data_IF_246381519501
#
_entry.id   IF_246381519501
#
_cell.length_a   1.000
_cell.length_b   1.000
_cell.length_c   1.000
_cell.angle_alpha   90.00
_cell.angle_beta   90.00
_cell.angle_gamma   90.00
#
_symmetry.space_group_name_H-M   'P 1'
#
loop_
_entity.id
_entity.type
_entity.pdbx_description
1 polymer ?
#
# COMPACT_ATOMS: atom_id res chain seq x y z
N UNK A 1 2.49 35.45 23.94
CA UNK A 1 3.18 35.00 22.45
C UNK A 1 2.32 34.07 21.38
N UNK A 2 2.05 34.14 20.92
CA UNK A 2 1.18 33.51 20.02
C UNK A 2 1.50 32.99 18.43
N UNK A 3 2.55 33.58 18.31
CA UNK A 3 2.80 33.80 16.96
C UNK A 3 4.19 32.81 16.08
N UNK A 4 4.85 32.01 17.14
CA UNK A 4 6.18 31.24 16.84
C UNK A 4 5.43 29.51 16.69
N UNK A 5 4.83 29.01 17.14
CA UNK A 5 4.68 27.58 17.24
C UNK A 5 3.64 26.75 16.29
N UNK A 6 3.46 27.11 15.49
CA UNK A 6 2.86 26.90 13.85
C UNK A 6 3.14 26.46 13.06
N UNK A 7 4.77 27.46 12.35
CA UNK A 7 5.30 27.56 10.74
C UNK A 7 6.17 26.31 10.59
N UNK A 8 6.36 25.42 11.46
CA UNK A 8 7.96 24.31 11.63
C UNK A 8 7.82 22.99 11.36
N UNK A 9 6.21 22.17 10.49
CA UNK A 9 6.86 20.58 10.50
C UNK A 9 5.38 20.59 9.83
N UNK A 10 5.21 20.98 8.19
CA UNK A 10 4.50 20.30 7.61
C UNK A 10 5.56 19.55 6.54
N UNK A 11 5.32 18.54 6.64
CA UNK A 11 5.73 17.05 5.72
C UNK A 11 5.05 17.18 4.55
N UNK A 12 5.47 16.94 3.36
CA UNK A 12 4.75 15.89 2.33
C UNK A 12 4.36 14.83 2.44
N UNK A 13 3.77 13.96 2.10
CA UNK A 13 3.70 12.34 1.60
C UNK A 13 2.99 12.51 -0.15
N UNK A 14 3.39 11.58 -0.92
CA UNK A 14 3.18 10.96 -1.46
C UNK A 14 2.40 9.92 -1.52
N UNK A 15 1.46 10.27 -1.92
CA UNK A 15 0.37 8.73 -1.75
C UNK A 15 -0.50 8.37 -3.41
N UNK A 16 -0.68 6.85 -3.82
CA UNK A 16 -1.31 6.32 -4.62
C UNK A 16 -2.21 5.93 -3.83
N UNK A 17 -3.82 6.10 -4.13
CA UNK A 17 -5.05 5.97 -4.01
C UNK A 17 -5.54 5.24 -4.57
N UNK A 18 -6.73 3.96 -4.16
CA UNK A 18 -7.72 3.54 -4.86
C UNK A 18 -8.58 4.31 -4.86
N UNK A 19 -9.89 4.84 -5.49
CA UNK A 19 -11.08 5.03 -5.83
C UNK A 19 -11.78 5.41 -4.57
N UNK A 20 -11.50 4.17 -3.86
CA UNK A 20 -12.69 3.60 -2.19
C UNK A 20 -11.69 4.44 -1.28
N UNK A 21 -10.11 4.77 -1.35
CA UNK A 21 -8.85 4.92 -0.89
C UNK A 21 -9.39 7.09 -0.39
N UNK A 22 -9.62 7.33 -2.04
CA UNK A 22 -9.72 8.94 -2.15
C UNK A 22 -10.49 9.31 -1.69
N UNK A 23 -11.88 8.39 -1.62
CA UNK A 23 -13.46 8.85 -1.07
C UNK A 23 -13.33 9.09 0.21
N UNK A 24 -12.56 8.23 1.41
CA UNK A 24 -12.18 7.92 2.78
C UNK A 24 -11.03 8.58 3.26
N UNK A 25 -9.93 8.87 2.08
CA UNK A 25 -9.23 10.72 2.75
C UNK A 25 -9.51 11.44 3.42
N UNK A 26 -10.99 12.44 3.40
CA UNK A 26 -11.35 13.15 4.00
C UNK A 26 -11.95 13.14 5.72
N UNK A 27 -11.98 11.59 5.57
CA UNK A 27 -12.43 11.41 7.07
C UNK A 27 -10.89 10.79 7.93
N UNK A 28 -9.95 10.65 7.34
CA UNK A 28 -8.72 10.05 8.13
C UNK A 28 -7.29 11.24 8.55
N UNK A 29 -7.39 12.11 7.61
CA UNK A 29 -6.41 12.86 7.04
C UNK A 29 -6.72 14.14 7.76
N UNK A 30 -5.65 15.16 8.06
CA UNK A 30 -6.31 16.71 8.36
C UNK A 30 -6.94 17.61 7.59
N UNK A 31 -7.90 18.66 7.73
CA UNK A 31 -8.70 19.08 7.28
C UNK A 31 -7.76 20.05 6.03
N UNK A 32 -7.00 20.65 7.09
CA UNK A 32 -5.99 21.54 6.43
C UNK A 32 -4.90 21.38 5.48
N UNK A 33 -4.88 20.18 4.49
CA UNK A 33 -4.30 19.98 3.46
C UNK A 33 -5.09 19.39 2.44
N UNK A 34 -6.31 18.54 3.08
CA UNK A 34 -7.07 17.60 1.57
C UNK A 34 -7.38 18.37 0.58
N UNK A 35 -7.77 20.24 0.59
CA UNK A 35 -8.28 20.47 -0.35
C UNK A 35 -7.20 20.55 -1.33
N UNK A 36 -5.95 21.08 -1.15
CA UNK A 36 -4.80 21.31 -1.74
C UNK A 36 -4.46 19.99 -2.50
N UNK A 37 -4.23 19.23 -1.44
CA UNK A 37 -4.18 17.56 -2.19
C UNK A 37 -5.01 17.31 -3.00
N UNK A 38 -6.51 17.27 -2.98
CA UNK A 38 -7.31 16.68 -3.84
C UNK A 38 -7.34 17.92 -5.45
N UNK A 39 -6.97 19.07 -4.70
CA UNK A 39 -6.80 20.11 -6.33
C UNK A 39 -5.65 19.61 -7.35
N UNK A 40 -4.50 19.24 -6.56
CA UNK A 40 -3.00 18.52 -7.29
C UNK A 40 -3.41 17.17 -7.57
N UNK A 41 -4.23 16.49 -7.63
CA UNK A 41 -4.69 15.19 -7.69
C UNK A 41 -4.32 14.82 -9.50
N UNK A 42 -3.01 14.06 -9.37
CA UNK A 42 -3.02 13.51 -11.12
C UNK A 42 -4.25 12.69 -11.62
N UNK A 43 -4.16 12.47 -12.72
CA UNK A 43 -5.20 11.64 -13.61
C UNK A 43 -5.28 10.23 -12.97
N UNK A 44 -6.25 9.59 -12.78
CA UNK A 44 -5.93 7.83 -12.59
C UNK A 44 -4.85 7.11 -13.31
N UNK A 45 -4.32 6.05 -12.93
CA UNK A 45 -3.81 5.17 -13.86
C UNK A 45 -4.09 4.61 -14.64
N UNK A 46 -3.57 3.36 -15.50
CA UNK A 46 -4.85 2.21 -15.80
C UNK A 46 -4.89 1.09 -14.80
N UNK A 47 -5.13 1.23 -13.33
CA UNK A 47 -5.59 0.42 -12.70
C UNK A 47 -6.83 1.32 -11.51
N UNK A 48 -6.67 2.39 -12.06
CA UNK A 48 -7.84 3.49 -11.70
C UNK A 48 -7.41 3.84 -10.31
N UNK A 49 -6.12 3.89 -10.16
CA UNK A 49 -5.25 5.06 -9.27
C UNK A 49 -4.91 6.30 -9.09
N UNK A 50 -5.28 7.26 -7.93
CA UNK A 50 -4.79 8.70 -8.20
C UNK A 50 -3.45 8.71 -7.42
N UNK A 51 -3.13 9.42 -7.38
CA UNK A 51 -1.65 10.25 -7.04
C UNK A 51 -2.03 11.05 -6.91
N UNK A 52 -1.34 12.04 -5.54
CA UNK A 52 -1.44 13.17 -4.95
C UNK A 52 -0.35 13.43 -3.95
N UNK A 53 -0.10 14.75 -3.52
CA UNK A 53 0.73 14.91 -2.32
C UNK A 53 -0.24 15.77 -1.78
N UNK A 54 -0.13 15.00 -0.10
CA UNK A 54 -0.91 15.36 1.06
C UNK A 54 0.03 16.02 1.94
N UNK A 55 -0.32 17.44 2.54
CA UNK A 55 0.48 17.83 3.97
C UNK A 55 0.30 17.25 4.70
N UNK A 56 1.27 17.08 5.58
CA UNK A 56 0.86 15.83 7.19
C UNK A 56 1.95 17.17 7.92
N UNK A 57 1.53 16.76 8.96
CA UNK A 57 1.84 17.22 10.77
C UNK A 57 3.40 16.76 10.60
N UNK A 58 3.03 15.32 10.10
CA UNK A 58 4.47 14.50 10.34
C UNK A 58 4.24 13.43 10.26
N UNK A 59 5.15 12.62 9.65
CA UNK A 59 5.40 11.46 9.15
C UNK A 59 4.82 10.26 10.28
N UNK A 60 4.89 10.81 11.70
CA UNK A 60 4.50 9.67 12.62
C UNK A 60 2.91 9.63 12.56
N UNK A 61 2.62 10.81 12.64
CA UNK A 61 0.88 11.01 12.62
C UNK A 61 0.29 10.51 10.99
N UNK A 62 0.68 11.02 9.85
CA UNK A 62 0.84 10.15 8.43
C UNK A 62 0.90 8.80 8.70
N UNK A 63 1.42 8.12 9.63
CA UNK A 63 1.61 6.60 9.46
C UNK A 63 0.57 5.72 10.33
N UNK A 64 0.17 6.90 11.24
CA UNK A 64 -0.87 6.70 12.43
C UNK A 64 -2.39 6.29 11.40
N UNK A 65 -2.60 7.94 10.80
CA UNK A 65 -3.63 8.12 10.28
C UNK A 65 -3.94 6.99 8.66
N UNK A 66 -2.99 7.12 8.14
CA UNK A 66 -2.68 6.23 6.60
C UNK A 66 -3.03 4.76 6.64
N UNK A 67 -2.23 4.09 7.60
CA UNK A 67 -2.65 2.82 7.80
C UNK A 67 -4.29 2.20 8.17
N UNK A 68 -5.34 3.23 8.41
CA UNK A 68 -6.61 3.19 8.45
C UNK A 68 -7.12 2.38 7.10
N UNK A 69 -6.50 3.48 5.95
CA UNK A 69 -7.04 3.17 4.49
C UNK A 69 -6.49 1.41 4.56
N UNK A 70 -5.78 1.00 4.92
CA UNK A 70 -5.25 -0.37 4.38
C UNK A 70 -5.10 -0.54 3.16
N UNK A 71 -4.93 -1.66 1.97
CA UNK A 71 -4.54 -1.17 0.99
C UNK A 71 -5.43 -0.54 0.04
N UNK A 72 -6.12 0.09 -0.16
CA UNK A 72 -6.79 1.51 -0.84
C UNK A 72 -5.63 2.68 -0.85
N UNK A 73 -4.61 2.83 0.12
CA UNK A 73 -3.59 3.36 -0.24
C UNK A 73 -2.03 3.17 -0.22
N UNK A 74 -1.47 3.40 -0.91
CA UNK A 74 0.25 2.84 -1.23
C UNK A 74 0.73 4.52 -0.52
N UNK A 75 1.68 4.46 0.25
CA UNK A 75 2.53 5.44 0.12
C UNK A 75 3.97 5.70 -0.56
N UNK A 76 4.18 6.42 -1.38
CA UNK A 76 5.02 6.46 -2.21
C UNK A 76 6.32 7.16 -1.66
N UNK A 77 6.06 8.47 -1.23
CA UNK A 77 7.32 9.36 -0.29
C UNK A 77 6.94 9.66 0.72
N UNK A 78 7.62 10.26 1.73
CA UNK A 78 9.14 10.09 1.75
C UNK A 78 9.57 8.85 1.75
N UNK A 79 10.67 8.01 1.34
CA UNK A 79 11.22 6.80 1.55
C UNK A 79 11.45 6.25 3.36
N UNK A 80 11.48 7.04 3.56
CA UNK A 80 11.09 6.98 5.51
C UNK A 80 10.09 6.03 5.62
N UNK A 81 9.24 6.74 5.51
CA UNK A 81 7.79 6.51 5.92
C UNK A 81 6.89 5.05 4.92
N UNK A 82 7.57 5.35 3.91
CA UNK A 82 7.42 3.93 2.47
C UNK A 82 8.06 2.66 3.26
N UNK A 83 9.01 3.13 4.13
CA UNK A 83 9.88 1.74 4.58
C UNK A 83 9.20 1.19 5.77
N UNK A 84 8.55 2.24 7.02
CA UNK A 84 7.75 2.18 7.67
C UNK A 84 6.51 1.00 7.30
N UNK A 85 5.95 1.60 6.34
CA UNK A 85 4.46 0.58 5.93
C UNK A 85 5.20 -0.46 5.45
N UNK A 86 5.89 -0.90 4.51
CA UNK A 86 6.52 -2.43 4.38
C UNK A 86 6.79 -3.11 5.10
N UNK A 87 7.21 -2.47 6.40
CA UNK A 87 7.50 -3.70 7.45
C UNK A 87 6.33 -3.95 7.82
N UNK A 88 4.88 -2.77 8.33
CA UNK A 88 3.80 -3.25 8.68
C UNK A 88 3.47 -3.54 7.60
N UNK A 89 3.10 -3.98 6.75
CA UNK A 89 2.58 -5.01 5.55
C UNK A 89 3.32 -6.60 5.96
N UNK A 90 4.81 -6.35 5.91
CA UNK A 90 5.63 -7.90 5.78
C UNK A 90 4.60 -8.49 7.24
N UNK A 91 4.60 -7.68 8.71
CA UNK A 91 4.14 -8.11 9.65
C UNK A 91 2.71 -8.28 9.75
N UNK A 92 1.93 -7.70 8.93
CA UNK A 92 0.37 -8.24 8.65
C UNK A 92 0.16 -9.45 7.98
N UNK A 93 1.02 -9.12 6.61
CA UNK A 93 1.19 -11.21 6.28
C UNK A 93 1.56 -12.01 6.83
N UNK A 94 2.94 -11.74 7.95
CA UNK A 94 2.90 -12.77 8.84
C UNK A 94 2.26 -13.77 9.41
N UNK A 95 1.03 -12.49 10.62
CA UNK A 95 0.30 -12.79 11.19
C UNK A 95 -0.92 -13.75 10.16
N UNK A 96 -1.50 -13.16 9.22
CA UNK A 96 -2.61 -13.89 8.49
C UNK A 96 -1.95 -14.75 7.21
N UNK A 97 -1.16 -14.74 6.75
CA UNK A 97 -0.43 -15.78 5.84
C UNK A 97 -0.21 -17.32 6.43
N UNK A 98 -0.10 -17.60 7.90
CA UNK A 98 0.06 -18.97 8.18
C UNK A 98 -1.32 -19.03 8.37
N UNK A 99 -1.84 -19.63 7.32
CA UNK A 99 -3.05 -20.35 7.75
C UNK A 99 -2.72 -21.65 7.86
N UNK A 100 -3.16 -22.25 9.04
CA UNK A 100 -2.72 -23.68 9.21
C UNK A 100 -3.58 -24.79 9.21
N UNK A 101 -4.95 -24.43 8.00
CA UNK A 101 -5.77 -25.40 7.54
C UNK A 101 -5.72 -25.26 5.92
N UNK A 102 -4.46 -24.65 5.54
CA UNK A 102 -4.31 -25.08 3.92
C UNK A 102 -3.06 -25.65 3.77
N UNK A 103 -2.65 -27.06 3.98
CA UNK A 103 -1.79 -27.79 3.34
C UNK A 103 -1.12 -27.67 2.47
N UNK A 104 0.28 -26.54 2.49
CA UNK A 104 1.15 -26.16 1.58
C UNK A 104 0.97 -27.34 0.27
N UNK A 105 0.40 -27.28 -0.98
CA UNK A 105 0.00 -28.16 -1.89
C UNK A 105 1.50 -28.04 -2.57
N UNK A 106 1.69 -29.70 -2.30
CA UNK A 106 3.35 -30.17 -2.48
C UNK A 106 3.03 -30.19 -4.20
N UNK A 107 3.62 -29.42 -4.60
CA UNK A 107 4.20 -29.77 -6.18
C UNK A 107 3.45 -30.33 -7.12
N UNK A 108 2.26 -29.56 -7.63
CA UNK A 108 1.85 -30.14 -8.97
C UNK A 108 2.47 -31.39 -10.00
N UNK A 109 2.73 -32.77 -9.41
CA UNK A 109 3.49 -33.57 -9.90
C UNK A 109 3.19 -33.83 -11.81
N UNK A 110 2.57 -33.00 -12.13
CA UNK A 110 2.10 -32.70 -13.67
C UNK A 110 3.64 -33.08 -14.80
N UNK A 111 4.98 -32.78 -14.58
CA UNK A 111 5.77 -32.97 -15.30
C UNK A 111 6.54 -34.03 -15.01
N UNK A 112 5.94 -35.65 -15.01
CA UNK A 112 5.89 -36.97 -15.53
C UNK A 112 5.59 -36.92 -16.77
N UNK A 113 6.44 -36.31 -17.93
CA UNK A 113 6.18 -37.05 -19.23
C UNK A 113 6.69 -38.21 -19.33
N UNK A 114 6.09 -38.89 -19.77
CA UNK A 114 6.13 -40.31 -20.26
C UNK A 114 6.92 -40.44 -21.64
N UNK A 115 8.18 -41.41 -21.39
CA UNK A 115 9.03 -41.57 -22.82
C UNK A 115 8.64 -43.02 -22.68
N UNK A 116 7.73 -43.72 -23.68
CA UNK A 116 7.97 -43.92 -25.58
C UNK A 116 7.83 -45.86 -24.95
N UNK A 117 6.73 -45.77 -25.53
CA UNK A 117 6.40 -47.01 -26.05
C UNK A 117 7.88 -47.46 -27.18
N UNK A 118 8.39 -49.30 -26.79
CA UNK A 118 9.04 -50.19 -28.03
C UNK A 118 8.22 -51.25 -28.42
N UNK A 119 7.08 -51.34 -29.47
CA UNK A 119 6.79 -51.83 -30.46
C UNK A 119 7.91 -52.28 -31.00
N UNK A 120 8.73 -53.64 -31.10
CA UNK A 120 9.54 -54.21 -32.35
C UNK A 120 10.77 -54.93 -31.23
N UNK A 121 10.90 -56.09 -30.73
CA UNK A 121 11.83 -56.97 -31.21
C UNK A 121 11.58 -58.20 -30.48
N UNK A 122 11.14 -58.88 -31.45
CA UNK A 122 11.31 -60.71 -31.77
C UNK A 122 10.72 -61.45 -32.92
#
# INVERSE_FOLDING_TARGET
SAGFARALLRATVTLRLSERGLRRLPAVADPAGIGEALAGAGAPDPAGRVTLDLPVESEDVAFATLAELGADAEVLAPEGLRARFRERARALTALYAADPTVPADPADPADTADPTDPADQR
#
